data_IF_175822553418
#
_entry.id   IF_175822553418
#
_cell.length_a   1.000
_cell.length_b   1.000
_cell.length_c   1.000
_cell.angle_alpha   90.00
_cell.angle_beta   90.00
_cell.angle_gamma   90.00
#
_symmetry.space_group_name_H-M   'P 1'
#
loop_
_entity.id
_entity.type
_entity.pdbx_description
1 polymer ?
#
# COMPACT_ATOMS: atom_id res chain seq x y z
N UNK A 1 17.00 11.46 15.73
CA UNK A 1 16.21 12.58 15.68
C UNK A 1 15.09 11.27 14.85
N UNK A 2 13.70 10.87 15.27
CA UNK A 2 12.74 10.23 14.42
C UNK A 2 12.15 11.32 13.50
N UNK A 3 12.62 11.34 12.20
CA UNK A 3 12.03 12.15 11.39
C UNK A 3 10.76 11.68 10.85
N UNK A 4 9.82 12.27 10.12
CA UNK A 4 8.48 11.85 10.14
C UNK A 4 7.98 12.37 8.80
N UNK A 5 6.66 11.90 7.86
CA UNK A 5 6.72 12.54 6.46
C UNK A 5 6.11 14.10 6.59
N UNK A 6 6.94 14.98 6.14
CA UNK A 6 6.40 16.54 6.21
C UNK A 6 4.99 16.95 5.12
N UNK A 7 4.93 15.85 4.28
CA UNK A 7 3.66 15.79 3.70
C UNK A 7 4.79 16.25 2.43
N UNK A 8 3.66 16.18 1.05
CA UNK A 8 4.21 16.51 -0.38
C UNK A 8 4.93 17.40 -0.47
N UNK A 9 5.55 17.88 -1.61
CA UNK A 9 6.30 19.22 -1.99
C UNK A 9 5.38 19.57 -2.97
N UNK A 10 5.28 20.83 -3.03
CA UNK A 10 4.48 22.08 -3.50
C UNK A 10 3.74 21.67 -4.71
N UNK A 11 4.54 21.01 -5.22
CA UNK A 11 3.91 20.77 -7.22
C UNK A 11 3.63 19.57 -6.81
N UNK A 12 3.83 18.47 -6.02
CA UNK A 12 2.77 17.32 -5.38
C UNK A 12 1.94 17.62 -5.40
N UNK A 13 1.47 18.22 -3.86
CA UNK A 13 0.48 19.43 -3.99
C UNK A 13 -0.63 19.89 -4.28
N UNK A 14 -0.23 20.42 -5.25
CA UNK A 14 -1.01 21.18 -6.25
C UNK A 14 -1.63 19.90 -7.52
N UNK A 15 -0.77 18.91 -7.54
CA UNK A 15 -1.10 17.83 -8.22
C UNK A 15 -2.42 16.97 -7.59
N UNK A 16 -2.02 16.90 -6.64
CA UNK A 16 -2.90 16.01 -5.09
C UNK A 16 -4.09 17.10 -5.21
N UNK A 17 -4.40 18.47 -5.33
CA UNK A 17 -5.50 19.63 -5.05
C UNK A 17 -6.17 19.23 -6.16
N UNK A 18 -5.47 18.83 -7.28
CA UNK A 18 -6.42 18.61 -8.71
C UNK A 18 -6.72 16.85 -8.91
N UNK A 19 -7.47 16.14 -8.15
CA UNK A 19 -7.91 14.81 -7.93
C UNK A 19 -9.21 15.02 -8.41
N UNK A 20 -9.71 14.56 -9.80
CA UNK A 20 -10.68 14.69 -10.27
C UNK A 20 -11.78 14.25 -9.14
N UNK A 21 -12.77 14.87 -9.92
CA UNK A 21 -14.10 14.62 -9.10
C UNK A 21 -14.63 13.03 -9.10
N UNK A 22 -15.09 12.45 -7.73
CA UNK A 22 -15.53 11.25 -8.04
C UNK A 22 -16.86 10.87 -7.78
N UNK A 23 -17.73 12.37 -7.66
CA UNK A 23 -19.36 12.62 -7.34
C UNK A 23 -20.09 11.07 -7.85
N UNK A 24 -19.92 11.64 -9.72
CA UNK A 24 -19.84 10.23 -10.82
C UNK A 24 -20.03 9.07 -10.20
N UNK A 25 -19.13 8.49 -9.49
CA UNK A 25 -18.95 7.48 -9.42
C UNK A 25 -18.97 7.41 -7.59
N UNK A 26 -19.89 7.98 -6.84
CA UNK A 26 -19.87 7.90 -5.37
C UNK A 26 -20.08 6.79 -4.79
N UNK A 27 -21.56 6.35 -5.58
CA UNK A 27 -21.62 4.60 -5.07
C UNK A 27 -20.71 3.22 -4.96
N UNK A 28 -19.30 3.75 -5.48
CA UNK A 28 -18.77 3.04 -5.78
C UNK A 28 -17.27 2.86 -4.74
N UNK A 29 -17.20 4.00 -4.21
CA UNK A 29 -16.51 4.08 -3.44
C UNK A 29 -16.94 4.79 -2.02
N UNK A 30 -15.83 4.36 -0.51
CA UNK A 30 -15.53 4.81 0.30
C UNK A 30 -15.41 6.67 0.32
N UNK A 31 -16.46 7.35 -0.40
CA UNK A 31 -16.13 8.93 -0.36
C UNK A 31 -15.91 9.57 0.86
N UNK A 32 -16.40 9.54 1.66
CA UNK A 32 -16.36 10.22 2.98
C UNK A 32 -14.88 9.92 4.03
N UNK A 33 -14.11 9.02 3.23
CA UNK A 33 -12.69 8.61 3.58
C UNK A 33 -11.51 9.77 3.08
N UNK A 34 -12.25 10.91 1.66
CA UNK A 34 -11.07 11.49 1.36
C UNK A 34 -10.39 10.57 0.15
N UNK A 35 -9.32 11.27 -0.59
CA UNK A 35 -8.49 10.85 -1.42
C UNK A 35 -7.31 10.23 -0.44
N UNK A 36 -6.75 9.84 -0.63
CA UNK A 36 -5.29 9.12 -0.03
C UNK A 36 -4.27 9.00 -1.19
N UNK A 37 -2.61 9.81 -1.81
CA UNK A 37 -2.35 10.03 -2.34
C UNK A 37 -0.80 8.64 -2.70
N UNK A 38 -0.18 8.96 -1.80
CA UNK A 38 1.27 8.17 -1.73
C UNK A 38 2.05 7.56 -0.48
N UNK A 39 2.70 7.18 -0.09
CA UNK A 39 4.19 7.13 0.67
C UNK A 39 5.01 6.77 -0.01
N UNK A 40 6.28 7.31 1.14
CA UNK A 40 7.63 7.29 0.56
C UNK A 40 7.74 8.37 -0.37
N UNK A 41 9.29 8.14 -0.92
CA UNK A 41 9.50 9.27 -1.47
C UNK A 41 9.62 9.83 -3.06
N UNK A 42 8.58 11.27 -2.70
CA UNK A 42 8.46 12.15 -4.12
C UNK A 42 9.73 13.16 -4.38
N UNK A 43 10.35 13.07 -4.00
CA UNK A 43 12.04 13.72 -3.94
C UNK A 43 12.48 13.14 -4.78
N UNK A 44 12.37 12.25 -5.68
CA UNK A 44 13.01 12.02 -6.61
C UNK A 44 14.03 10.85 -6.54
N UNK A 45 14.38 10.36 -5.78
CA UNK A 45 15.25 9.50 -4.63
C UNK A 45 14.54 7.55 -4.59
N UNK A 46 13.38 7.85 -5.17
CA UNK A 46 12.66 6.44 -5.26
C UNK A 46 13.54 5.46 -6.72
N UNK A 47 13.75 4.50 -6.36
CA UNK A 47 14.13 3.19 -7.09
C UNK A 47 13.34 2.49 -7.42
N UNK A 48 12.14 2.26 -7.09
CA UNK A 48 10.85 1.87 -7.20
C UNK A 48 9.79 2.13 -7.04
N UNK A 49 8.99 2.43 -7.85
CA UNK A 49 7.49 2.50 -8.10
C UNK A 49 6.51 1.62 -7.60
N UNK A 50 5.75 1.58 -6.61
CA UNK A 50 4.84 0.32 -6.35
C UNK A 50 3.19 1.37 -6.93
N UNK A 51 2.79 0.94 -7.46
CA UNK A 51 1.47 0.80 -7.22
C UNK A 51 0.38 -0.10 -6.72
N UNK A 52 -0.54 0.24 -5.83
CA UNK A 52 -1.61 -0.13 -5.56
C UNK A 52 -2.96 0.05 -5.94
N UNK A 53 -3.65 -0.48 -5.89
CA UNK A 53 -5.30 -0.63 -6.31
C UNK A 53 -6.09 0.53 -6.00
N UNK A 54 -6.04 0.38 -4.42
CA UNK A 54 -7.51 1.63 -3.77
C UNK A 54 -6.66 1.36 -2.08
N UNK A 55 -7.12 2.95 -1.02
CA UNK A 55 -6.92 3.15 0.07
C UNK A 55 -7.45 1.59 0.84
N UNK A 56 -6.97 1.43 1.59
CA UNK A 56 -7.51 0.76 3.00
C UNK A 56 -8.24 1.59 3.71
N UNK A 57 -8.34 0.53 5.47
CA UNK A 57 -9.21 0.90 6.38
C UNK A 57 -7.82 1.93 6.90
N UNK A 58 -6.72 0.98 7.25
CA UNK A 58 -5.43 1.58 7.97
C UNK A 58 -5.27 2.95 7.39
N UNK A 59 -4.88 2.84 5.86
CA UNK A 59 -4.66 4.16 5.12
C UNK A 59 -5.32 5.16 5.29
N UNK A 60 -6.98 5.43 5.53
CA UNK A 60 -7.45 6.16 5.92
C UNK A 60 -7.59 6.93 7.72
N UNK A 61 -6.75 5.93 8.08
CA UNK A 61 -5.67 6.96 9.43
C UNK A 61 -4.53 7.53 8.88
N UNK A 62 -3.67 6.72 8.48
CA UNK A 62 -2.79 7.31 8.46
C UNK A 62 -2.67 8.36 6.84
N UNK A 63 -3.39 8.49 6.08
CA UNK A 63 -3.22 9.10 5.18
C UNK A 63 -2.59 8.97 3.99
N UNK A 64 -1.72 7.82 4.44
CA UNK A 64 -0.81 6.90 3.60
C UNK A 64 -1.23 5.92 2.47
N UNK A 65 0.03 5.57 1.33
CA UNK A 65 -0.30 3.96 0.98
C UNK A 65 0.16 3.46 1.74
N UNK A 66 -0.88 2.12 1.30
CA UNK A 66 0.36 0.70 1.76
C UNK A 66 1.08 0.63 3.47
N UNK A 67 0.06 1.20 4.26
CA UNK A 67 0.28 1.45 5.69
C UNK A 67 -0.26 0.39 6.69
N UNK A 68 -0.97 -0.30 6.03
CA UNK A 68 -1.83 -1.82 6.72
C UNK A 68 -0.94 -2.80 6.72
N UNK A 69 -1.15 -4.14 6.96
CA UNK A 69 -0.80 -5.56 6.80
C UNK A 69 -0.46 -5.74 5.19
N UNK A 70 -0.58 -5.20 4.19
CA UNK A 70 -0.35 -5.25 2.84
C UNK A 70 0.66 -4.43 2.46
N UNK A 71 1.17 -3.29 3.24
CA UNK A 71 2.23 -2.56 3.45
C UNK A 71 3.50 -2.88 4.20
N UNK A 72 3.12 -3.58 4.92
CA UNK A 72 4.12 -3.95 5.92
C UNK A 72 4.37 -5.99 5.08
N UNK A 73 3.64 -6.59 4.87
CA UNK A 73 3.97 -7.34 3.45
C UNK A 73 4.75 -6.75 2.86
N UNK A 74 4.68 -5.66 1.73
CA UNK A 74 4.78 -5.30 0.72
C UNK A 74 6.68 -4.68 1.35
N UNK A 75 6.81 -4.02 2.38
CA UNK A 75 8.44 -3.36 3.25
C UNK A 75 8.73 -4.72 3.33
N UNK A 76 8.37 -5.87 4.32
CA UNK A 76 9.32 -7.35 4.57
C UNK A 76 10.06 -7.14 3.27
N UNK A 77 9.20 -7.54 1.95
CA UNK A 77 9.19 -8.71 0.62
C UNK A 77 10.43 -8.09 -0.14
N UNK A 78 10.23 -6.96 -0.48
CA UNK A 78 11.00 -5.79 -1.86
C UNK A 78 12.26 -5.56 -1.29
N UNK A 79 12.71 -5.44 -0.05
CA UNK A 79 13.91 -5.16 0.63
C UNK A 79 14.42 -4.02 0.32
N UNK A 80 13.88 -3.18 0.09
CA UNK A 80 13.59 -1.37 0.27
C UNK A 80 13.19 -0.90 1.66
N UNK A 81 13.84 0.03 2.33
CA UNK A 81 13.92 0.87 3.63
C UNK A 81 13.05 1.51 3.29
N UNK A 82 13.80 2.57 2.02
CA UNK A 82 13.55 3.99 1.60
C UNK A 82 13.70 4.32 0.06
N UNK A 83 13.78 3.13 -0.72
CA UNK A 83 14.12 3.97 -2.08
C UNK A 83 12.65 3.40 -2.62
N UNK A 84 11.85 3.77 -1.83
CA UNK A 84 10.34 3.26 -3.03
C UNK A 84 9.55 4.45 -3.17
N UNK A 85 8.71 4.57 -3.87
CA UNK A 85 7.41 5.38 -3.97
C UNK A 85 6.61 4.82 -4.18
N UNK A 86 4.76 4.64 -3.07
CA UNK A 86 4.26 4.00 -3.06
C UNK A 86 2.95 4.69 -3.78
N UNK A 87 1.91 4.80 -4.73
CA UNK A 87 0.91 5.18 -5.07
C UNK A 87 0.07 4.54 -5.12
N UNK A 88 -1.27 4.97 -5.44
CA UNK A 88 -2.57 4.20 -5.52
C UNK A 88 -3.11 4.16 -7.01
N UNK A 89 -3.99 3.46 -7.86
CA UNK A 89 -4.74 3.40 -9.36
C UNK A 89 -5.85 4.26 -8.95
N UNK A 90 -6.58 3.99 -7.34
CA UNK A 90 -7.29 5.20 -7.08
C UNK A 90 -7.50 5.81 -6.09
N UNK A 91 -7.38 7.17 -5.93
CA UNK A 91 -7.37 7.81 -4.74
C UNK A 91 -8.29 7.97 -3.83
N UNK A 92 -9.56 7.13 -4.70
CA UNK A 92 -10.34 6.72 -3.40
C UNK A 92 -10.46 5.19 -3.14
N UNK A 93 -11.31 4.72 -1.90
CA UNK A 93 -11.26 3.81 -1.54
C UNK A 93 -12.43 2.66 -2.27
N UNK A 94 -12.08 1.79 -3.21
CA UNK A 94 -13.39 1.22 -3.78
C UNK A 94 -13.78 0.18 -2.84
N UNK A 95 -15.47 0.60 -3.04
CA UNK A 95 -15.96 -0.86 -1.96
C UNK A 95 -15.83 -2.15 -2.63
N UNK A 96 -15.37 -3.36 -1.59
CA UNK A 96 -15.16 -4.82 -2.38
C UNK A 96 -16.81 -5.12 -2.98
N UNK A 97 -17.76 -4.93 -2.96
CA UNK A 97 -18.61 -5.40 -3.44
C UNK A 97 -18.85 -4.48 -5.19
N UNK A 98 -18.02 -3.81 -5.29
CA UNK A 98 -17.86 -3.07 -6.95
C UNK A 98 -16.96 -3.02 -7.22
N UNK A 99 -15.83 -4.26 -6.89
CA UNK A 99 -14.61 -4.47 -7.36
C UNK A 99 -14.58 -4.24 -8.84
N UNK A 100 -15.88 -5.31 -9.55
CA UNK A 100 -15.61 -5.46 -11.12
C UNK A 100 -16.59 -4.11 -11.71
N UNK A 101 -16.81 -3.03 -10.99
CA UNK A 101 -16.64 -1.59 -11.61
C UNK A 101 -15.27 -1.17 -12.38
N UNK A 102 -14.25 -1.24 -11.28
CA UNK A 102 -13.39 -1.03 -11.27
C UNK A 102 -12.34 -0.85 -12.58
N UNK A 103 -12.16 -1.94 -13.42
CA UNK A 103 -11.80 -1.44 -14.84
C UNK A 103 -12.39 -0.25 -15.90
N UNK A 104 -13.69 -0.03 -15.61
CA UNK A 104 -14.19 1.00 -16.35
C UNK A 104 -13.97 2.07 -15.69
N UNK A 105 -13.87 2.34 -14.60
CA UNK A 105 -13.78 3.49 -13.92
C UNK A 105 -12.24 4.09 -14.31
N UNK A 106 -11.38 2.88 -13.90
CA UNK A 106 -9.74 3.27 -14.55
C UNK A 106 -9.83 4.25 -15.71
N UNK A 107 -10.58 3.87 -16.76
CA UNK A 107 -10.63 4.36 -17.94
C UNK A 107 -11.45 5.38 -18.31
N UNK A 108 -11.93 6.12 -17.32
CA UNK A 108 -12.60 7.43 -17.39
C UNK A 108 -12.10 8.03 -17.81
N UNK A 109 -11.91 9.15 -18.85
CA UNK A 109 -10.95 10.17 -19.20
C UNK A 109 -10.10 10.99 -18.27
N UNK A 110 -11.15 11.76 -17.11
CA UNK A 110 -10.50 12.45 -16.33
C UNK A 110 -9.89 11.99 -15.69
N UNK A 111 -10.15 10.71 -15.32
CA UNK A 111 -9.71 9.74 -13.69
C UNK A 111 -8.01 9.73 -14.66
N UNK A 112 -8.04 9.01 -15.81
CA UNK A 112 -7.33 8.03 -16.48
C UNK A 112 -6.19 9.24 -16.81
N UNK A 113 -6.65 10.69 -17.67
CA UNK A 113 -5.35 11.43 -17.60
C UNK A 113 -4.78 12.03 -16.29
N UNK A 114 -5.28 12.34 -15.01
CA UNK A 114 -4.97 12.83 -13.86
C UNK A 114 -4.04 11.33 -13.52
N UNK A 115 -4.13 10.41 -13.36
CA UNK A 115 -3.35 8.88 -12.57
C UNK A 115 -2.21 9.06 -13.85
N UNK A 116 -2.09 9.35 -14.80
CA UNK A 116 -1.51 8.96 -15.89
C UNK A 116 0.14 10.44 -15.41
N UNK A 117 -0.95 11.27 -15.16
CA UNK A 117 0.22 12.61 -15.16
C UNK A 117 0.66 12.80 -13.94
N UNK A 118 0.06 11.85 -13.20
CA UNK A 118 0.57 11.44 -11.85
C UNK A 118 1.93 10.68 -11.43
N UNK A 119 1.64 9.74 -12.34
CA UNK A 119 2.57 8.36 -12.88
C UNK A 119 3.93 8.93 -13.12
N UNK A 120 3.51 10.38 -14.11
CA UNK A 120 4.61 10.59 -15.50
C UNK A 120 5.26 11.68 -14.21
N UNK A 121 4.69 12.18 -13.41
CA UNK A 121 5.14 13.11 -12.77
C UNK A 121 6.48 12.24 -11.63
N UNK A 122 5.60 11.17 -11.29
CA UNK A 122 6.70 10.52 -10.26
C UNK A 122 8.05 9.75 -11.02
N UNK A 123 8.23 9.79 -12.17
CA UNK A 123 9.56 9.38 -13.16
C UNK A 123 10.35 10.25 -12.91
N UNK A 124 11.68 9.80 -12.62
CA UNK A 124 12.78 10.24 -11.71
C UNK A 124 14.13 9.01 -12.54
N UNK A 125 15.16 9.87 -12.71
CA UNK A 125 16.43 9.08 -13.03
C UNK A 125 16.76 7.85 -12.42
N UNK A 126 16.50 7.50 -11.40
CA UNK A 126 16.80 6.66 -10.41
C UNK A 126 15.76 5.05 -10.36
N UNK A 127 14.61 5.82 -11.09
CA UNK A 127 13.79 4.48 -11.29
C UNK A 127 14.33 4.00 -12.00
N UNK A 128 14.49 2.26 -11.32
CA UNK A 128 14.88 0.77 -12.26
C UNK A 128 13.50 0.37 -12.45
N UNK A 129 12.48 0.46 -11.57
CA UNK A 129 11.36 -0.74 -11.46
C UNK A 129 10.17 -0.67 -10.78
N UNK A 130 9.12 -0.58 -11.77
CA UNK A 130 7.62 -0.28 -11.48
C UNK A 130 6.92 -2.10 -10.96
N UNK A 131 6.07 -2.16 -9.66
CA UNK A 131 5.37 -2.75 -9.41
C UNK A 131 3.57 -2.80 -9.08
N UNK A 132 3.55 -3.43 -10.03
CA UNK A 132 1.75 -3.23 -9.62
C UNK A 132 0.68 -4.44 -8.91
N UNK A 133 0.26 -3.96 -7.83
CA UNK A 133 -0.13 -5.16 -6.94
C UNK A 133 -1.55 -5.50 -6.95
N UNK A 134 -2.34 -6.51 -8.04
CA UNK A 134 -3.51 -7.16 -8.34
C UNK A 134 -3.54 -6.25 -9.66
N UNK A 135 -4.83 -6.96 -10.01
CA UNK A 135 -5.43 -6.53 -11.66
C UNK A 135 -5.55 -5.44 -12.02
N UNK A 136 -6.17 -4.37 -10.63
CA UNK A 136 -6.40 -2.99 -11.13
C UNK A 136 -5.27 -2.18 -11.17
N UNK A 137 -4.26 -2.38 -10.16
CA UNK A 137 -2.85 -1.54 -10.25
C UNK A 137 -2.17 -1.93 -11.63
N UNK A 138 -2.15 -3.36 -12.60
CA UNK A 138 -1.81 -3.96 -13.48
C UNK A 138 -2.48 -3.47 -14.79
N UNK A 139 -3.59 -2.95 -14.98
CA UNK A 139 -4.78 -2.32 -15.68
C UNK A 139 -3.95 -0.67 -15.81
N UNK A 140 -3.95 -0.35 -13.94
CA UNK A 140 -3.69 1.42 -14.27
C UNK A 140 -1.92 1.11 -15.49
N UNK A 141 -1.41 0.38 -15.13
CA UNK A 141 0.04 0.32 -14.86
C UNK A 141 0.29 -0.08 -16.59
N UNK A 142 -0.60 -0.79 -17.07
CA UNK A 142 -0.56 -1.11 -18.65
C UNK A 142 -1.27 0.05 -19.54
N UNK A 143 -2.42 0.85 -18.18
CA UNK A 143 -2.79 2.23 -19.31
C UNK A 143 -2.25 3.45 -19.02
N UNK A 144 -0.87 3.12 -18.99
CA UNK A 144 -0.08 4.24 -18.27
C UNK A 144 1.36 4.57 -19.66
N UNK A 145 1.24 4.88 -20.73
CA UNK A 145 2.21 4.94 -21.72
C UNK A 145 3.16 5.73 -21.44
N UNK A 146 3.34 6.46 -20.63
CA UNK A 146 4.15 7.37 -19.90
C UNK A 146 5.72 6.30 -19.15
N UNK A 147 5.69 5.20 -18.78
CA UNK A 147 6.82 4.34 -18.12
C UNK A 147 7.87 4.07 -19.07
N UNK A 148 7.71 4.39 -20.42
CA UNK A 148 8.88 3.85 -21.00
C UNK A 148 9.39 2.56 -21.53
N UNK A 149 10.48 2.44 -21.43
CA UNK A 149 10.74 0.97 -20.86
C UNK A 149 11.15 0.35 -19.58
N UNK A 150 11.11 1.27 -18.46
CA UNK A 150 10.70 0.64 -17.44
C UNK A 150 9.92 -0.64 -17.00
N UNK A 151 10.41 -1.73 -16.27
CA UNK A 151 9.57 -3.11 -16.45
C UNK A 151 9.03 -2.87 -15.28
N UNK A 152 7.84 -3.82 -15.31
CA UNK A 152 6.88 -3.56 -15.02
C UNK A 152 6.43 -4.72 -14.25
N UNK A 153 6.51 -5.24 -12.83
CA UNK A 153 6.43 -6.74 -12.35
C UNK A 153 4.83 -6.39 -11.75
N UNK A 154 4.42 -7.56 -12.10
CA UNK A 154 2.85 -7.55 -12.16
C UNK A 154 3.37 -8.87 -10.69
N UNK A 155 2.51 -8.33 -9.70
CA UNK A 155 2.16 -9.24 -8.54
C UNK A 155 0.71 -9.44 -7.72
N UNK A 156 0.12 -10.21 -7.21
CA UNK A 156 -0.58 -10.60 -6.61
C UNK A 156 -0.73 -9.76 -5.38
N UNK A 157 -2.39 -9.43 -5.56
CA UNK A 157 -2.58 -8.28 -4.05
C UNK A 157 -1.88 -9.02 -2.75
N UNK A 158 -1.18 -7.87 -1.81
CA UNK A 158 -0.71 -8.31 -1.04
C UNK A 158 -1.92 -8.90 0.19
N UNK A 159 -3.12 -8.56 0.32
CA UNK A 159 -4.64 -9.08 0.78
C UNK A 159 -5.25 -10.73 0.04
N UNK A 160 -4.96 -11.07 -1.11
CA UNK A 160 -5.48 -12.07 -1.89
C UNK A 160 -5.77 -13.02 -0.76
N UNK A 161 -6.54 -13.81 -0.59
CA UNK A 161 -6.95 -14.94 -0.03
C UNK A 161 -6.58 -16.05 -0.04
N UNK A 162 -6.06 -16.22 -1.86
CA UNK A 162 -5.92 -17.72 -1.62
C UNK A 162 -4.10 -17.72 -1.34
N UNK A 163 -3.44 -18.39 -0.05
CA UNK A 163 -1.94 -17.83 0.38
C UNK A 163 -1.28 -18.65 -0.61
N UNK A 164 -1.02 -19.55 -1.43
CA UNK A 164 -0.05 -20.77 -2.00
C UNK A 164 -0.17 -19.67 -3.45
N UNK A 165 -1.18 -19.02 -4.18
CA UNK A 165 -0.97 -17.87 -5.42
C UNK A 165 -0.51 -17.04 -4.95
N UNK A 166 -0.72 -16.24 -3.64
CA UNK A 166 0.12 -15.33 -2.80
C UNK A 166 2.00 -15.70 -2.43
N UNK A 167 2.10 -16.68 -2.19
CA UNK A 167 3.38 -17.03 -2.04
C UNK A 167 4.57 -17.55 -3.23
N UNK A 168 3.70 -18.23 -4.28
CA UNK A 168 4.38 -18.26 -4.85
C UNK A 168 4.47 -16.97 -6.42
N UNK A 169 3.32 -15.95 -6.34
CA UNK A 169 3.06 -14.86 -7.24
C UNK A 169 4.37 -14.01 -6.54
N UNK A 170 4.67 -13.95 -5.04
CA UNK A 170 5.55 -12.91 -4.70
C UNK A 170 6.86 -13.36 -4.67
N UNK A 171 7.05 -14.80 -4.69
CA UNK A 171 8.51 -15.10 -4.93
C UNK A 171 9.13 -15.11 -5.99
N UNK A 172 8.02 -15.37 -7.35
CA UNK A 172 8.24 -15.01 -8.63
C UNK A 172 8.62 -13.77 -8.85
N UNK A 173 8.11 -12.79 -8.27
CA UNK A 173 8.20 -11.22 -8.54
C UNK A 173 9.24 -10.79 -7.95
N UNK A 174 9.61 -11.08 -6.76
CA UNK A 174 10.54 -10.54 -6.33
C UNK A 174 12.15 -10.73 -6.72
N UNK A 175 11.92 -12.16 -7.44
CA UNK A 175 13.39 -12.80 -7.58
C UNK A 175 13.26 -12.28 -9.10
N UNK A 176 12.47 -11.65 -9.91
CA UNK A 176 12.62 -10.46 -11.31
C UNK A 176 12.87 -9.08 -10.62
N UNK A 177 12.20 -9.05 -9.53
CA UNK A 177 12.87 -7.69 -8.52
C UNK A 177 14.28 -7.33 -8.94
N UNK A 178 14.81 -8.66 -8.26
CA UNK A 178 16.47 -8.77 -8.20
C UNK A 178 16.92 -8.37 -9.41
N UNK A 179 16.73 -8.91 -10.16
CA UNK A 179 16.59 -8.59 -11.64
C UNK A 179 17.15 -7.12 -12.21
N UNK A 180 16.80 -6.47 -11.54
CA UNK A 180 16.50 -4.69 -11.80
C UNK A 180 17.49 -3.92 -10.19
N UNK A 181 16.52 -4.45 -9.60
CA UNK A 181 16.95 -3.98 -8.31
C UNK A 181 17.79 -4.28 -7.20
N UNK A 182 18.89 -3.86 -6.48
CA UNK A 182 19.39 -3.72 -5.75
C UNK A 182 18.94 -3.91 -4.39
N UNK A 183 18.54 -4.30 -3.17
CA UNK A 183 17.95 -4.20 -2.09
C UNK A 183 18.78 -2.68 -1.54
N UNK A 184 18.25 -2.30 -0.64
CA UNK A 184 18.96 -0.61 0.14
C UNK A 184 19.91 -1.52 1.16
N UNK A 185 21.18 -0.64 1.83
CA UNK A 185 22.09 -1.58 2.32
C UNK A 185 21.57 -1.63 3.65
N UNK A 186 20.15 -1.40 4.17
CA UNK A 186 19.98 -2.01 5.59
C UNK A 186 18.37 -2.78 5.55
N UNK A 187 18.23 -2.84 3.97
CA UNK A 187 17.30 -3.93 2.86
C UNK A 187 17.57 -5.19 3.58
N UNK A 188 16.76 -6.33 3.81
CA UNK A 188 16.86 -8.03 3.40
C UNK A 188 17.57 -8.23 2.21
N UNK A 189 18.22 -8.43 2.01
CA UNK A 189 19.22 -9.02 0.43
C UNK A 189 18.32 -9.94 -0.06
N UNK A 190 17.94 -11.53 1.31
CA UNK A 190 17.83 -12.30 0.96
C UNK A 190 17.01 -12.74 -0.66
N UNK A 191 16.64 -13.51 -1.38
CA UNK A 191 15.10 -14.23 -2.13
C UNK A 191 14.40 -14.71 -1.24
N UNK A 192 13.38 -14.66 -1.24
CA UNK A 192 11.89 -14.77 0.40
C UNK A 192 11.99 -16.23 -0.39
N UNK A 193 12.18 -16.92 0.66
CA UNK A 193 12.22 -18.26 0.94
C UNK A 193 10.51 -18.15 1.92
N UNK A 194 9.69 -18.17 0.95
CA UNK A 194 8.38 -18.09 1.64
C UNK A 194 8.08 -20.17 2.05
N UNK A 195 7.61 -20.29 2.89
CA UNK A 195 6.62 -21.31 2.79
C UNK A 195 5.44 -21.45 1.72
N UNK A 196 4.31 -22.13 2.56
CA UNK A 196 2.84 -22.15 1.75
C UNK A 196 2.12 -20.97 2.01
N UNK A 197 2.71 -20.79 3.35
CA UNK A 197 1.98 -19.20 4.21
C UNK A 197 2.89 -18.24 4.10
N UNK A 198 2.41 -16.91 4.54
CA UNK A 198 2.69 -15.77 5.02
C UNK A 198 3.25 -16.07 6.10
N UNK A 199 4.53 -15.83 6.77
CA UNK A 199 4.24 -15.72 8.36
C UNK A 199 5.06 -14.11 8.94
N UNK A 200 5.19 -14.39 10.03
CA UNK A 200 5.35 -13.29 10.84
C UNK A 200 6.70 -12.77 9.96
N UNK A 201 7.68 -13.59 9.58
CA UNK A 201 9.26 -12.85 8.99
C UNK A 201 8.78 -12.47 7.74
N UNK A 202 7.62 -12.23 7.07
CA UNK A 202 7.63 -11.97 5.60
C UNK A 202 7.07 -10.71 5.93
N UNK A 203 6.67 -9.86 7.44
CA UNK A 203 6.12 -8.69 7.24
C UNK A 203 7.26 -7.40 7.50
N UNK A 204 7.53 -6.75 8.01
CA UNK A 204 8.15 -5.37 8.27
C UNK A 204 7.60 -4.02 8.38
N UNK A 205 7.62 -3.29 10.32
CA UNK A 205 7.06 -2.30 9.97
C UNK A 205 7.37 -1.34 8.39
N UNK A 206 6.05 -0.22 9.13
CA UNK A 206 6.49 0.80 8.12
C UNK A 206 7.23 2.00 8.42
N UNK A 207 8.36 1.99 8.01
CA UNK A 207 9.47 3.32 8.57
C UNK A 207 8.29 4.55 8.99
N UNK A 208 8.90 5.15 10.24
CA UNK A 208 8.39 6.02 10.68
C UNK A 208 8.15 7.39 10.17
N UNK A 209 9.37 7.91 9.28
CA UNK A 209 9.80 8.65 8.07
C UNK A 209 8.59 8.66 6.75
N UNK A 210 7.57 7.88 6.54
CA UNK A 210 6.62 7.23 5.79
C UNK A 210 5.26 7.20 6.44
N UNK A 211 5.97 7.83 7.78
CA UNK A 211 4.27 8.31 8.33
C UNK A 211 4.46 10.07 8.90
N UNK A 212 2.87 10.06 8.64
CA UNK A 212 2.37 12.29 9.31
C UNK A 212 2.87 11.95 11.17
N UNK A 213 3.31 12.91 11.36
CA UNK A 213 3.15 13.06 13.25
C UNK A 213 2.18 12.90 13.62
N UNK A 214 1.69 12.41 14.87
CA UNK A 214 0.86 12.16 15.72
C UNK A 214 0.66 10.95 15.79
N UNK A 215 0.97 9.86 15.11
CA UNK A 215 -0.01 8.84 15.09
C UNK A 215 0.74 8.10 15.64
N UNK A 216 0.36 7.53 16.93
CA UNK A 216 0.52 5.79 17.77
C UNK A 216 1.93 5.06 17.47
N UNK A 217 2.67 5.27 18.56
CA UNK A 217 4.24 4.23 18.38
C UNK A 217 3.95 3.12 17.57
N UNK A 218 3.38 2.20 17.75
CA UNK A 218 2.54 1.20 17.24
C UNK A 218 2.44 1.17 15.54
N UNK A 219 1.48 2.10 15.14
CA UNK A 219 0.99 2.29 14.28
C UNK A 219 2.17 2.04 12.84
N UNK A 220 1.71 1.35 12.13
CA UNK A 220 2.79 0.50 11.05
C UNK A 220 3.41 -0.94 11.36
N UNK A 221 2.99 -1.14 12.69
CA UNK A 221 3.70 -2.41 13.33
C UNK A 221 2.60 -3.05 13.81
N UNK A 222 2.14 -3.99 12.43
CA UNK A 222 1.01 -4.81 13.49
C UNK A 222 1.20 -6.21 14.07
N UNK A 223 2.42 -6.09 14.44
CA UNK A 223 3.44 -7.84 14.61
C UNK A 223 2.80 -8.48 16.45
N UNK A 224 2.42 -7.26 17.25
CA UNK A 224 1.89 -7.81 18.43
C UNK A 224 0.47 -8.18 17.97
N UNK A 225 -0.16 -7.52 16.98
CA UNK A 225 -1.75 -8.38 16.64
C UNK A 225 -1.80 -9.38 15.33
N UNK A 226 -0.61 -9.89 14.88
CA UNK A 226 -0.42 -11.07 14.25
C UNK A 226 -0.06 -12.35 15.02
N UNK A 227 0.81 -12.12 15.91
CA UNK A 227 1.32 -12.60 17.32
C UNK A 227 0.50 -13.83 18.17
N UNK A 228 -0.63 -12.78 18.07
CA UNK A 228 -1.13 -12.88 18.77
C UNK A 228 -2.17 -15.02 19.30
N UNK A 229 -1.28 -15.68 20.24
CA UNK A 229 -1.73 -16.69 20.36
C UNK A 229 -3.42 -16.86 20.22
N UNK A 230 -3.78 -18.54 20.27
CA UNK A 230 -5.77 -18.56 20.03
C UNK A 230 -5.92 -17.60 21.25
N UNK A 231 -4.99 -17.66 22.73
CA UNK A 231 -5.59 -17.33 24.11
C UNK A 231 -5.61 -15.58 23.77
N UNK A 232 -4.60 -15.22 22.82
CA UNK A 232 -5.02 -13.74 22.80
C UNK A 232 -5.93 -13.21 21.76
N UNK A 233 -5.75 -14.43 20.65
CA UNK A 233 -6.95 -14.10 19.00
C UNK A 233 -7.98 -13.48 19.57
N UNK A 234 -8.72 -14.25 20.53
CA UNK A 234 -10.02 -12.72 20.92
C UNK A 234 -9.92 -11.60 21.74
N UNK A 235 -9.00 -11.13 21.74
CA UNK A 235 -8.36 -9.75 22.14
C UNK A 235 -8.11 -8.62 20.69
N UNK A 236 -7.81 -9.54 19.49
CA UNK A 236 -7.72 -8.27 18.36
C UNK A 236 -8.87 -8.86 17.24
N UNK A 237 -10.11 -8.92 17.64
CA UNK A 237 -11.41 -9.20 17.06
C UNK A 237 -11.32 -8.32 15.88
N UNK A 238 -10.66 -8.61 14.53
CA UNK A 238 -10.86 -7.87 13.44
C UNK A 238 -12.33 -8.35 13.13
N UNK A 239 -12.99 -7.02 12.74
CA UNK A 239 -14.51 -7.60 12.48
C UNK A 239 -14.32 -8.63 11.40
N UNK A 240 -15.12 -9.79 11.09
CA UNK A 240 -15.13 -10.03 10.12
C UNK A 240 -15.89 -9.94 9.09
N UNK A 241 -16.67 -8.92 9.10
CA UNK A 241 -17.58 -7.57 8.07
C UNK A 241 -16.22 -7.67 7.19
N UNK A 242 -16.98 -6.79 6.08
CA UNK A 242 -16.50 -6.14 5.44
C UNK A 242 -16.56 -4.66 5.56
N UNK A 243 -16.90 -4.10 7.00
CA UNK A 243 -16.76 -3.06 7.60
C UNK A 243 -15.20 -3.19 7.59
N UNK A 244 -14.53 -1.48 6.62
CA UNK A 244 -13.01 -1.36 6.45
C UNK A 244 -12.89 -0.18 7.78
N UNK A 245 -13.50 -0.36 9.00
CA UNK A 245 -13.37 -0.24 9.91
C UNK A 245 -12.14 -0.56 10.90
N UNK A 246 -10.87 0.00 10.42
CA UNK A 246 -9.84 -0.68 10.78
C UNK A 246 -9.35 -0.35 12.04
N UNK A 247 -10.11 1.06 12.80
CA UNK A 247 -9.91 1.46 14.51
C UNK A 247 -10.67 0.51 15.10
N UNK A 248 -11.78 -0.59 15.14
CA UNK A 248 -12.57 -1.38 15.77
C UNK A 248 -11.72 -2.30 16.67
N UNK A 249 -10.76 -2.66 16.36
CA UNK A 249 -10.06 -3.31 17.26
C UNK A 249 -8.86 -3.15 17.95
N UNK A 250 -8.71 -1.97 18.04
CA UNK A 250 -7.79 -1.16 19.09
C UNK A 250 -8.35 -0.96 20.19
N UNK A 251 -9.77 -0.41 20.40
CA UNK A 251 -10.80 -0.13 20.43
C UNK A 251 -11.06 -1.79 21.85
N UNK A 252 -11.26 -2.78 21.43
CA UNK A 252 -11.16 -4.11 22.23
C UNK A 252 -10.17 -4.53 23.07
N UNK A 253 -9.32 -4.33 22.51
CA UNK A 253 -7.76 -3.63 23.70
C UNK A 253 -7.55 -3.12 24.79
N UNK A 254 -8.13 -1.61 24.48
CA UNK A 254 -8.70 -1.09 25.41
C UNK A 254 -9.44 -1.05 26.42
N UNK A 255 -10.91 -1.78 26.24
CA UNK A 255 -11.68 -2.02 26.79
C UNK A 255 -11.32 -3.47 27.87
N UNK A 256 -10.43 -4.34 27.70
CA UNK A 256 -10.13 -5.46 28.46
C UNK A 256 -9.19 -5.11 29.44
N UNK A 257 -8.18 -4.12 29.19
CA UNK A 257 -7.36 -3.39 30.00
C UNK A 257 -7.92 -3.21 31.59
N UNK A 258 -9.14 -2.38 31.52
CA UNK A 258 -10.18 -1.39 32.27
C UNK A 258 -11.18 -2.31 32.92
N UNK A 259 -11.42 -3.74 32.47
CA UNK A 259 -12.37 -4.33 33.30
C UNK A 259 -11.76 -5.18 34.37
N UNK A 260 -10.77 -5.58 34.02
CA UNK A 260 -10.00 -6.63 35.13
C UNK A 260 -9.18 -5.43 36.61
N UNK A 261 -9.91 -4.59 36.70
CA UNK A 261 -9.86 -3.73 38.07
C UNK A 261 -10.89 -4.00 39.18
#
# INVERSE_FOLDING_TARGET
>A
MIEFDQGPSPDFAEHFAQVPDYAPFKEHFWYDWGPIFYRGRLDGTARVLCIASDPGPTERVALRTLVGDAGQRTQGKIGLTRSYLCLNAFAYALMPSHASKGAKILRDPKQLAWRNALFTKSLNPNLQAIIAFGEQAQDAAGLWGGKGTLPVIAIPHPSSRDPKKLADGWRNAVTQLRAFVTPDPDGNPALPNYGSELEERDYAPIPKRDLPFGLPDWFGDDAWGRRATPAHANCVNRPKSNSKNGLSWVCAVIRRRFSSG
#
